data_IF_345652594629
#
_entry.id   IF_345652594629
#
_cell.length_a   1.000
_cell.length_b   1.000
_cell.length_c   1.000
_cell.angle_alpha   90.00
_cell.angle_beta   90.00
_cell.angle_gamma   90.00
#
_symmetry.space_group_name_H-M   'P 1'
#
loop_
_entity.id
_entity.type
_entity.pdbx_description
1 polymer ?
#
# COMPACT_ATOMS: atom_id res chain seq x y z
N UNK A 1 15.23 -20.85 -22.51
CA UNK A 1 14.29 -20.06 -21.58
C UNK A 1 13.75 -20.94 -19.70
N UNK A 2 14.30 -22.18 -19.60
CA UNK A 2 14.01 -22.84 -18.68
C UNK A 2 14.56 -22.02 -17.52
N UNK A 3 16.38 -22.14 -18.21
CA UNK A 3 17.65 -21.77 -17.39
C UNK A 3 17.44 -20.77 -16.37
N UNK A 4 17.22 -19.72 -16.83
CA UNK A 4 17.47 -18.23 -16.69
C UNK A 4 15.57 -18.16 -15.16
N UNK A 5 14.72 -18.86 -15.72
CA UNK A 5 13.79 -18.87 -14.56
C UNK A 5 14.62 -19.21 -13.55
N UNK A 6 15.24 -20.61 -13.97
CA UNK A 6 16.11 -21.64 -12.18
C UNK A 6 17.04 -20.40 -11.57
N UNK A 7 17.35 -19.84 -12.26
CA UNK A 7 18.99 -18.65 -11.77
C UNK A 7 18.56 -17.35 -11.11
N UNK A 8 16.94 -17.01 -11.50
CA UNK A 8 16.20 -16.01 -11.00
C UNK A 8 15.55 -16.30 -9.82
N UNK A 9 14.23 -17.06 -9.96
CA UNK A 9 13.82 -18.15 -8.69
C UNK A 9 14.18 -18.60 -7.47
N UNK A 10 15.67 -17.91 -7.01
CA UNK A 10 15.72 -18.85 -6.21
C UNK A 10 15.61 -18.46 -4.76
N UNK A 11 14.94 -17.63 -5.05
CA UNK A 11 14.50 -16.41 -3.81
C UNK A 11 13.19 -16.38 -4.53
N UNK A 12 11.83 -16.70 -3.99
CA UNK A 12 10.32 -15.91 -4.02
C UNK A 12 9.81 -15.24 -2.82
N UNK A 13 9.78 -13.68 -3.21
CA UNK A 13 8.92 -12.75 -2.25
C UNK A 13 7.45 -12.83 -2.94
N UNK A 14 6.71 -13.21 -2.51
CA UNK A 14 5.44 -12.67 -1.97
C UNK A 14 4.85 -11.59 -1.52
N UNK A 15 4.30 -11.31 -2.55
CA UNK A 15 4.00 -9.68 -1.76
C UNK A 15 2.28 -9.45 -1.67
N UNK A 16 2.12 -9.36 -0.30
CA UNK A 16 0.33 -9.36 0.04
C UNK A 16 -0.05 -7.94 -0.84
N UNK A 17 -1.24 -8.63 -1.52
CA UNK A 17 -1.59 -7.15 -1.67
C UNK A 17 -2.41 -6.30 -0.88
N UNK A 18 -2.08 -4.75 -1.56
CA UNK A 18 -3.11 -3.94 -0.46
C UNK A 18 -3.75 -4.09 0.83
N UNK A 19 -5.47 -5.20 -0.18
CA UNK A 19 -6.60 -5.32 0.41
C UNK A 19 -6.36 -6.34 1.79
N UNK A 20 -4.99 -7.13 1.47
CA UNK A 20 -4.94 -8.20 2.40
C UNK A 20 -3.95 -7.17 4.02
N UNK A 21 -3.73 -6.04 3.76
CA UNK A 21 -3.04 -5.43 4.78
C UNK A 21 -3.64 -3.68 5.22
N UNK A 22 -4.68 -3.96 5.67
CA UNK A 22 -5.19 -2.51 5.55
C UNK A 22 -4.68 -1.71 6.54
N UNK A 23 -3.83 -2.13 7.53
CA UNK A 23 -2.99 -1.51 8.53
C UNK A 23 -2.02 -0.49 8.19
N UNK A 24 -1.46 -1.05 6.98
CA UNK A 24 -1.03 -0.16 6.30
C UNK A 24 -1.04 0.81 5.94
N UNK A 25 -2.31 1.21 5.53
CA UNK A 25 -3.30 2.48 4.64
C UNK A 25 -2.72 3.53 5.38
N UNK A 26 -3.11 3.96 6.38
CA UNK A 26 -2.49 5.22 7.28
C UNK A 26 -1.12 5.54 6.84
N UNK A 27 -0.15 4.83 7.12
CA UNK A 27 1.18 5.02 6.77
C UNK A 27 1.66 5.56 4.93
N UNK A 28 0.84 4.32 4.80
CA UNK A 28 0.73 4.80 3.16
C UNK A 28 0.44 6.23 2.78
N UNK A 29 -0.55 6.44 3.27
CA UNK A 29 -1.49 8.10 2.88
C UNK A 29 0.08 9.14 3.76
N UNK A 30 0.37 8.66 4.83
CA UNK A 30 1.22 9.99 5.51
C UNK A 30 2.16 9.73 4.38
N UNK A 31 2.85 8.72 4.02
CA UNK A 31 4.16 8.97 2.95
C UNK A 31 3.88 9.45 1.51
N UNK A 32 2.72 9.45 1.40
CA UNK A 32 2.59 10.06 -0.27
C UNK A 32 1.88 11.53 0.06
N UNK A 33 1.38 12.01 0.87
CA UNK A 33 1.08 13.22 1.55
C UNK A 33 2.51 13.57 1.77
N UNK A 34 3.14 13.75 2.29
CA UNK A 34 4.46 14.48 2.35
C UNK A 34 5.08 13.92 1.17
N UNK A 35 5.57 13.31 0.07
CA UNK A 35 5.64 13.20 -1.04
C UNK A 35 5.15 14.68 -1.61
N UNK A 36 4.08 14.28 -1.66
CA UNK A 36 3.76 15.56 -2.76
C UNK A 36 3.77 17.66 -1.82
N UNK A 37 4.32 17.39 -0.96
CA UNK A 37 4.96 18.55 -0.21
C UNK A 37 3.89 18.60 0.73
N UNK A 38 3.14 18.31 1.13
CA UNK A 38 2.03 18.45 2.48
C UNK A 38 2.58 17.30 3.69
N UNK A 39 2.54 17.59 4.84
CA UNK A 39 2.58 17.04 6.15
C UNK A 39 1.53 16.65 7.32
N UNK A 40 1.32 15.76 7.86
CA UNK A 40 0.32 15.49 8.53
C UNK A 40 0.04 14.29 8.95
N UNK A 41 -0.51 13.85 10.46
CA UNK A 41 -0.81 12.42 10.65
C UNK A 41 -2.05 12.16 9.90
N UNK A 42 -2.46 10.77 9.77
CA UNK A 42 -3.54 9.91 8.47
C UNK A 42 -5.13 10.93 9.73
N UNK A 43 -5.10 10.94 10.09
CA UNK A 43 -6.30 11.52 11.74
C UNK A 43 -6.12 12.71 11.31
N UNK A 44 -5.26 13.67 10.93
CA UNK A 44 -5.21 14.77 10.98
C UNK A 44 -5.72 15.37 9.55
N UNK A 45 -5.56 14.38 8.63
CA UNK A 45 -5.89 15.05 7.22
C UNK A 45 -7.45 14.17 6.49
N UNK A 46 -7.64 12.89 7.58
CA UNK A 46 -9.00 12.60 7.20
C UNK A 46 -9.76 12.44 8.40
N UNK A 47 -11.09 12.95 8.63
CA UNK A 47 -12.48 12.10 9.46
C UNK A 47 -12.22 10.78 9.55
N UNK A 48 -13.15 10.00 10.68
CA UNK A 48 -12.73 8.48 10.72
C UNK A 48 -13.58 7.61 10.10
N UNK A 49 -14.53 8.41 9.10
CA UNK A 49 -15.17 7.71 8.37
C UNK A 49 -14.28 7.39 7.11
N UNK A 50 -13.46 8.55 7.14
CA UNK A 50 -12.91 8.42 5.76
C UNK A 50 -11.94 7.28 5.81
N UNK A 51 -11.25 7.54 7.00
CA UNK A 51 -10.05 6.51 6.94
C UNK A 51 -10.44 4.92 7.29
N UNK A 52 -11.81 4.88 7.52
CA UNK A 52 -12.38 3.20 7.78
C UNK A 52 -12.65 2.82 6.44
N UNK A 53 -13.43 3.88 5.47
CA UNK A 53 -13.67 3.90 3.98
C UNK A 53 -12.20 3.34 2.98
N UNK A 54 -11.32 4.05 3.17
CA UNK A 54 -9.80 4.07 2.93
C UNK A 54 -9.41 2.24 3.24
N UNK A 55 -9.28 2.34 4.36
CA UNK A 55 -9.32 0.81 4.90
C UNK A 55 -9.87 -0.47 4.50
N UNK A 56 -11.16 -0.43 4.31
CA UNK A 56 -12.30 -1.34 3.90
C UNK A 56 -12.34 -1.63 2.07
N UNK A 57 -11.51 -0.01 1.59
CA UNK A 57 -11.35 -0.24 -0.27
C UNK A 57 -10.84 -1.01 -0.83
N UNK A 58 -11.34 -2.28 -1.88
CA UNK A 58 -10.60 -3.69 -2.36
C UNK A 58 -8.97 -3.36 -2.58
N UNK A 59 -8.43 -1.83 -2.99
CA UNK A 59 -7.24 -1.43 -4.01
C UNK A 59 -7.05 -2.41 -5.09
N UNK A 60 -8.24 -2.72 -6.10
CA UNK A 60 -7.43 -2.91 -7.56
C UNK A 60 -6.26 -2.68 -8.12
N UNK A 61 -5.87 -1.57 -7.39
CA UNK A 61 -4.62 -0.75 -7.97
C UNK A 61 -3.37 -0.96 -7.07
N UNK A 62 -3.36 -1.79 -5.92
CA UNK A 62 -2.95 -1.47 -5.00
C UNK A 62 -1.81 0.02 -4.58
N UNK A 63 -1.07 -0.05 -3.99
CA UNK A 63 -0.18 1.45 -4.07
C UNK A 63 -0.23 2.20 -4.89
N UNK A 64 -1.03 2.17 -6.14
CA UNK A 64 -0.34 2.92 -7.73
C UNK A 64 -2.02 3.69 -7.59
N UNK A 65 -2.59 3.31 -7.37
CA UNK A 65 -4.14 3.67 -7.27
C UNK A 65 -4.46 4.60 -6.34
#
# INVERSE_FOLDING_TARGET
>A
RLDLFYRIAVVRLDVMPLRDRPRDIPMLIEHFIAQAGRSGAAEELFDAETLERLRNHPWPGNVRE
#
